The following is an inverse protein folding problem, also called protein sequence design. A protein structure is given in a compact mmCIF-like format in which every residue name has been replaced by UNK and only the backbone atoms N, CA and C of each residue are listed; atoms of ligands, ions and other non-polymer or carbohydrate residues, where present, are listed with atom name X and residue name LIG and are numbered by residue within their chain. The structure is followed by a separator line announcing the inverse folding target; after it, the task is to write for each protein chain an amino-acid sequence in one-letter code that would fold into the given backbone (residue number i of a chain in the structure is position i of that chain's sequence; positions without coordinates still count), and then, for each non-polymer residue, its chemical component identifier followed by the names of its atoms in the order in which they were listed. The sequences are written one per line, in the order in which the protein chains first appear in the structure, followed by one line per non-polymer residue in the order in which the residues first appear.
data_IF_001789723914
#
_entry.id   IF_001789723914
#
_cell.length_a   1.000
_cell.length_b   1.000
_cell.length_c   1.000
_cell.angle_alpha   90.00
_cell.angle_beta   90.00
_cell.angle_gamma   90.00
#
_symmetry.space_group_name_H-M   'P 1'
#
loop_
_entity.id
_entity.type
_entity.pdbx_description
1 polymer ?
#
# COMPACT_ATOMS: atom_id res chain seq x y z
N UNK A 1 -0.77 5.76 -1.99
CA UNK A 1 -1.51 6.76 -1.53
C UNK A 1 -2.89 6.10 -1.54
N UNK A 2 -3.27 5.95 -2.80
CA UNK A 2 -5.01 5.66 -2.68
C UNK A 2 -5.19 4.33 -1.71
N UNK A 3 -4.11 3.73 -1.94
CA UNK A 3 -4.63 2.02 -0.98
C UNK A 3 -4.36 2.32 0.68
N UNK A 4 -3.38 3.50 0.92
CA UNK A 4 -2.55 3.69 2.11
C UNK A 4 -3.95 4.60 2.54
N UNK A 5 -4.54 5.36 2.15
CA UNK A 5 -6.18 5.95 2.89
C UNK A 5 -6.97 5.24 3.49
N UNK A 6 -7.21 4.54 2.31
CA UNK A 6 -8.29 3.21 1.97
C UNK A 6 -8.05 2.48 3.10
N UNK A 7 -6.71 1.82 3.18
CA UNK A 7 -5.87 1.27 4.66
C UNK A 7 -5.89 1.71 6.16
N UNK A 8 -5.74 2.88 5.95
CA UNK A 8 -5.96 3.95 7.50
C UNK A 8 -7.48 4.12 7.54
N UNK A 9 -8.62 4.02 7.19
CA UNK A 9 -9.78 3.66 7.25
C UNK A 9 -10.25 2.23 7.86
N UNK A 10 -9.50 1.48 8.26
CA UNK A 10 -9.85 -0.04 8.17
C UNK A 10 -9.24 -0.08 9.88
N UNK A 11 -9.87 -1.04 10.34
CA UNK A 11 -8.69 -1.48 11.78
C UNK A 11 -7.69 -1.94 11.44
N UNK A 12 -6.62 -1.92 11.15
CA UNK A 12 -5.31 -2.56 10.93
C UNK A 12 -4.26 -1.52 10.79
N UNK A 13 -2.72 -2.41 10.17
CA UNK A 13 -2.12 -1.45 9.49
C UNK A 13 -1.71 -2.22 8.10
N UNK A 14 -0.59 -1.29 7.69
CA UNK A 14 -0.75 -1.03 6.07
C UNK A 14 0.99 -1.84 5.98
N UNK A 15 1.29 -3.25 5.29
CA UNK A 15 2.01 -3.72 4.66
C UNK A 15 2.17 -3.25 3.45
N UNK A 16 3.18 -2.21 2.59
CA UNK A 16 3.87 -2.15 0.89
C UNK A 16 4.72 -3.44 0.71
N UNK A 17 4.07 -4.22 -0.06
CA UNK A 17 5.05 -5.69 -0.98
C UNK A 17 4.89 -5.21 -1.96
N UNK A 18 6.61 -5.02 -2.53
CA UNK A 18 7.09 -5.37 -3.53
C UNK A 18 6.98 -6.45 -3.90
N UNK A 19 6.81 -7.26 -5.05
CA UNK A 19 6.41 -8.32 -5.34
C UNK A 19 7.18 -8.12 -6.83
N UNK A 20 8.03 -9.72 -7.13
CA UNK A 20 8.98 -9.52 -8.02
C UNK A 20 9.74 -9.00 -7.99
N UNK A 21 10.51 -8.73 -6.85
CA UNK A 21 11.85 -7.82 -6.99
C UNK A 21 13.16 -8.49 -7.90
N UNK A 22 12.87 -9.86 -8.16
CA UNK A 22 14.14 -10.22 -9.04
C UNK A 22 13.69 -10.12 -10.19
N UNK A 23 13.11 -9.01 -10.78
CA UNK A 23 13.18 -8.54 -11.95
C UNK A 23 13.74 -7.13 -11.99
N UNK A 24 13.97 -6.46 -10.56
CA UNK A 24 14.56 -5.49 -10.75
C UNK A 24 16.39 -5.88 -11.02
N UNK A 25 16.48 -4.52 -11.69
CA UNK A 25 17.99 -4.27 -11.33
C UNK A 25 18.87 -3.08 -10.42
N UNK A 26 19.26 -3.38 -9.40
CA UNK A 26 19.27 -2.01 -9.07
C UNK A 26 20.29 -0.71 -9.40
N UNK A 27 21.40 -1.15 -10.91
CA UNK A 27 21.69 -0.08 -10.77
C UNK A 27 20.78 1.28 -11.93
N UNK A 28 19.84 0.05 -12.95
CA UNK A 28 18.88 0.76 -13.52
C UNK A 28 17.37 1.07 -12.85
N UNK A 29 17.31 0.38 -12.18
CA UNK A 29 15.74 0.30 -11.34
C UNK A 29 15.82 1.38 -9.48
N UNK A 30 17.29 1.54 -9.20
CA UNK A 30 17.68 2.43 -8.24
C UNK A 30 16.69 3.49 -8.01
N UNK A 31 16.30 3.92 -8.63
CA UNK A 31 15.55 5.09 -8.49
C UNK A 31 14.13 4.94 -8.07
N UNK A 32 13.58 3.69 -9.17
CA UNK A 32 12.31 3.31 -8.23
C UNK A 32 12.01 2.60 -7.11
N UNK A 33 13.05 1.94 -7.17
CA UNK A 33 13.65 1.18 -5.69
C UNK A 33 13.16 2.46 -4.31
N UNK A 34 13.99 2.98 -4.76
CA UNK A 34 14.15 4.20 -3.78
C UNK A 34 12.79 5.36 -3.18
N UNK A 35 12.23 5.29 -4.24
CA UNK A 35 10.43 5.59 -3.71
C UNK A 35 10.06 4.88 -2.47
N UNK A 36 10.25 3.43 -2.50
CA UNK A 36 9.77 2.65 -1.77
C UNK A 36 10.44 2.81 -0.15
N UNK A 37 12.08 3.56 -0.41
CA UNK A 37 12.49 3.96 1.26
C UNK A 37 11.57 5.52 1.43
N UNK A 38 11.20 6.32 0.80
CA UNK A 38 10.36 7.38 1.23
C UNK A 38 9.12 6.54 2.01
N UNK A 39 8.84 5.82 1.59
CA UNK A 39 7.57 5.08 2.60
C UNK A 39 8.18 4.54 3.92
N UNK A 40 9.00 3.81 3.98
CA UNK A 40 9.81 3.80 5.29
C UNK A 40 10.41 4.91 5.89
N UNK A 41 10.63 5.45 5.69
CA UNK A 41 11.08 6.73 6.13
C UNK A 41 10.02 7.50 7.31
N UNK A 42 8.51 7.70 6.53
CA UNK A 42 7.37 7.69 7.10
C UNK A 42 6.50 6.50 8.17
N UNK A 43 7.41 5.84 8.01
CA UNK A 43 7.27 4.79 9.08
C UNK A 43 6.29 3.17 8.44
N UNK A 44 6.13 3.05 7.32
CA UNK A 44 5.48 2.34 6.47
C UNK A 44 6.45 0.89 6.34
N UNK A 45 5.97 -0.24 7.02
CA UNK A 45 6.42 -1.40 6.86
C UNK A 45 6.81 -1.49 5.22
N UNK A 46 8.13 -1.76 4.95
CA UNK A 46 8.47 -2.35 3.00
C UNK A 46 8.84 -3.60 2.85
N UNK A 47 8.10 -4.55 2.29
CA UNK A 47 8.82 -6.06 1.85
C UNK A 47 9.31 -6.02 0.95
N UNK A 48 10.42 -6.92 0.60
CA UNK A 48 10.79 -7.17 -0.91
C UNK A 48 10.71 -8.42 -1.21
N UNK A 49 9.75 -9.23 -2.09
CA UNK A 49 9.22 -10.39 -2.10
C UNK A 49 9.37 -10.78 -3.80
N UNK A 50 9.88 -11.98 -3.87
CA UNK A 50 9.63 -12.91 -4.96
C UNK A 50 8.88 -14.04 -4.69
N UNK A 51 7.44 -14.56 -5.58
CA UNK A 51 7.12 -15.61 -5.37
C UNK A 51 8.13 -17.04 -6.65
N UNK A 52 9.28 -16.17 -7.57
CA UNK A 52 9.95 -17.02 -8.04
C UNK A 52 10.63 -17.47 -7.33
N UNK A 53 12.07 -16.73 -6.70
CA UNK A 53 12.74 -16.99 -6.16
C UNK A 53 12.79 -17.13 -4.67
N UNK A 54 11.38 -17.13 -4.04
CA UNK A 54 11.20 -17.45 -2.66
C UNK A 54 11.47 -16.34 -1.85
N UNK A 55 12.32 -15.47 -2.09
CA UNK A 55 13.05 -13.95 -1.44
C UNK A 55 11.99 -13.53 -0.92
N UNK A 56 11.88 -13.06 0.72
CA UNK A 56 11.11 -12.15 1.34
C UNK A 56 9.64 -13.10 2.14
N UNK A 57 9.24 -14.30 1.53
CA UNK A 57 8.23 -14.42 1.54
C UNK A 57 8.04 -15.35 3.14
N UNK A 58 9.09 -15.50 3.68
CA UNK A 58 9.62 -15.98 5.35
C UNK A 58 8.79 -14.94 6.21
N UNK A 59 9.80 -14.18 5.52
CA UNK A 59 9.48 -12.47 6.52
C UNK A 59 8.09 -11.60 6.54
N UNK A 60 7.84 -12.15 4.97
CA UNK A 60 6.04 -12.10 4.82
C UNK A 60 5.04 -12.52 5.58
N UNK A 61 5.39 -13.92 5.91
CA UNK A 61 4.61 -14.94 6.48
C UNK A 61 4.76 -14.71 7.76
N UNK A 62 5.21 -14.40 8.20
CA UNK A 62 5.98 -13.63 10.15
C UNK A 62 5.49 -12.50 10.37
N UNK A 63 4.99 -11.65 9.83
CA UNK A 63 4.56 -10.46 9.89
C UNK A 63 2.89 -10.61 9.92
N UNK A 64 2.86 -11.46 8.93
CA UNK A 64 0.94 -11.76 9.09
C UNK A 64 0.67 -12.91 9.93
N UNK A 65 1.39 -13.78 10.29
CA UNK A 65 1.02 -14.85 11.06
C UNK A 65 0.25 -14.65 12.70
N UNK A 66 -0.99 -15.08 13.01
CA UNK A 66 -2.02 -14.81 13.88
C UNK A 66 -2.30 -13.44 13.63
N UNK A 67 -2.48 -12.98 12.29
CA UNK A 67 -3.03 -11.54 12.07
C UNK A 67 -4.30 -11.84 10.78
N UNK A 68 -5.38 -11.09 10.90
CA UNK A 68 -6.04 -11.22 9.30
C UNK A 68 -5.80 -10.13 8.68
N UNK A 69 -5.19 -10.96 7.44
CA UNK A 69 -4.34 -10.20 6.00
C UNK A 69 -5.69 -9.51 5.31
N UNK A 70 -5.46 -8.73 4.28
CA UNK A 70 -6.28 -8.79 3.20
C UNK A 70 -5.46 -7.80 2.23
N UNK A 71 -4.81 -8.94 1.13
CA UNK A 71 -4.21 -8.38 0.17
C UNK A 71 -4.65 -7.44 -1.27
N UNK A 72 -4.33 -6.33 -1.27
CA UNK A 72 -4.82 -5.10 -2.55
C UNK A 72 -3.88 -5.17 -3.27
N UNK A 73 -4.37 -4.64 -4.19
CA UNK A 73 -3.27 -4.03 -5.40
C UNK A 73 -4.06 -4.44 -6.85
N UNK A 74 -3.19 -3.97 -7.69
CA UNK A 74 -3.48 -4.18 -9.34
C UNK A 74 -3.47 -5.37 -9.78
N UNK A 75 -4.32 -5.82 -10.79
CA UNK A 75 -3.89 -7.06 -11.73
C UNK A 75 -2.69 -7.12 -12.20
N UNK A 76 -2.31 -8.30 -12.20
CA UNK A 76 -0.40 -9.07 -12.58
C UNK A 76 0.12 -8.35 -11.48
N UNK A 77 0.10 -7.60 -9.98
CA UNK A 77 1.02 -7.25 -8.98
C UNK A 77 1.67 -8.73 -8.49
N UNK A 78 1.04 -10.10 -9.06
CA UNK A 78 1.71 -11.40 -8.18
C UNK A 78 0.81 -11.73 -6.88
N UNK A 79 -0.72 -11.10 -6.50
CA UNK A 79 -1.33 -11.50 -5.27
C UNK A 79 -1.90 -13.06 -5.18
N UNK A 80 -1.76 -13.65 -6.67
CA UNK A 80 -2.54 -15.05 -6.18
C UNK A 80 -1.29 -15.81 -6.23
N UNK A 81 -0.38 -15.33 -6.78
CA UNK A 81 1.25 -16.05 -6.45
C UNK A 81 1.38 -16.00 -5.37
N UNK A 82 1.47 -15.03 -4.82
CA UNK A 82 1.98 -14.86 -3.26
C UNK A 82 0.79 -15.70 -2.13
N UNK A 83 -0.45 -15.61 -2.55
CA UNK A 83 -1.30 -16.48 -2.07
C UNK A 83 -1.30 -17.97 -2.02
N UNK A 84 -0.88 -18.53 -3.01
CA UNK A 84 -0.45 -19.13 -2.92
C UNK A 84 0.37 -20.14 -2.45
N UNK A 85 1.86 -19.61 -2.31
CA UNK A 85 2.66 -20.18 -1.27
C UNK A 85 2.50 -19.95 0.00
N UNK A 86 1.70 -18.91 0.87
CA UNK A 86 0.90 -18.81 1.90
C UNK A 86 0.24 -19.76 2.42
N UNK A 87 -0.70 -20.82 1.09
CA UNK A 87 -1.39 -21.53 1.30
C UNK A 87 -1.32 -22.64 0.53
N UNK A 88 -0.27 -23.27 0.96
CA UNK A 88 0.36 -24.55 0.02
C UNK A 88 -0.38 -25.82 -0.69
N UNK A 89 -1.38 -26.19 0.84
CA UNK A 89 -2.65 -27.65 0.75
C UNK A 89 -3.77 -26.66 0.38
N UNK A 90 -3.94 -25.42 -0.08
CA UNK A 90 -5.43 -25.10 -0.67
C UNK A 90 -5.17 -25.15 -2.42
N UNK A 91 -6.34 -25.32 -3.01
CA UNK A 91 -6.38 -25.72 -4.40
C UNK A 91 -6.51 -24.03 -4.60
N UNK A 92 -6.20 -22.93 -4.36
CA UNK A 92 -6.37 -21.66 -4.99
C UNK A 92 -6.17 -21.90 -6.02
N UNK A 93 -7.21 -22.07 -6.75
CA UNK A 93 -7.33 -21.97 -8.23
C UNK A 93 -6.83 -20.88 -8.92
N UNK A 94 -5.08 -20.43 -8.79
CA UNK A 94 -4.46 -19.93 -9.94
C UNK A 94 -5.13 -19.90 -10.96
N UNK A 95 -6.38 -19.31 -11.28
CA UNK A 95 -6.94 -19.05 -12.64
C UNK A 95 -5.36 -19.18 -13.82
N UNK A 96 -5.50 -19.97 -14.52
CA UNK A 96 -4.42 -20.04 -15.25
C UNK A 96 -4.17 -18.93 -16.51
N UNK A 97 -3.22 -18.84 -16.37
CA UNK A 97 -2.41 -17.57 -17.40
C UNK A 97 -2.89 -17.82 -18.33
N UNK A 98 -3.89 -17.28 -18.92
CA UNK A 98 -4.48 -17.49 -20.27
C UNK A 98 -3.09 -16.22 -21.32
N UNK A 99 -2.77 -17.25 -22.24
CA UNK A 99 -1.37 -17.01 -23.27
C UNK A 99 -2.05 -16.00 -23.84
N UNK A 100 -2.55 -14.86 -23.58
CA UNK A 100 -3.36 -13.87 -24.49
C UNK A 100 -2.82 -12.51 -23.64
N UNK A 101 -2.10 -12.16 -22.72
CA UNK A 101 -1.09 -11.15 -22.26
C UNK A 101 -2.47 -10.52 -21.37
N UNK A 102 -3.47 -10.84 -21.49
CA UNK A 102 -4.37 -10.35 -20.82
C UNK A 102 -5.38 -11.02 -19.86
N UNK A 103 -5.02 -10.70 -18.05
CA UNK A 103 -5.17 -11.54 -17.03
C UNK A 103 -6.66 -11.11 -17.11
N UNK A 104 -7.83 -12.49 -17.11
CA UNK A 104 -9.14 -12.39 -17.01
C UNK A 104 -9.16 -12.99 -15.64
N UNK A 105 -9.73 -11.97 -14.35
CA UNK A 105 -10.10 -12.95 -13.18
C UNK A 105 -11.20 -13.83 -13.07
N UNK A 106 -10.89 -14.54 -12.52
CA UNK A 106 -12.14 -15.74 -11.78
C UNK A 106 -12.60 -15.39 -10.82
N UNK A 107 -11.96 -14.71 -9.85
CA UNK A 107 -12.40 -14.91 -8.17
C UNK A 107 -13.76 -13.30 -7.83
N UNK A 108 -14.89 -13.97 -8.13
CA UNK A 108 -16.27 -13.15 -7.95
C UNK A 108 -16.21 -12.43 -6.68
N UNK A 109 -15.98 -13.44 -5.45
CA UNK A 109 -16.34 -13.21 -4.15
C UNK A 109 -15.11 -13.13 -3.52
N UNK A 110 -14.64 -11.82 -2.80
CA UNK A 110 -13.51 -12.34 -1.61
C UNK A 110 -13.93 -13.69 -0.80
N UNK A 111 -12.82 -13.92 -0.42
CA UNK A 111 -12.64 -15.44 0.36
C UNK A 111 -11.61 -15.18 1.18
N UNK A 112 -12.18 -15.97 2.61
CA UNK A 112 -11.15 -16.30 3.42
C UNK A 112 -10.90 -17.65 4.02
N UNK A 113 -9.05 -17.16 4.49
CA UNK A 113 -8.28 -18.67 4.21
C UNK A 113 -7.73 -18.74 5.46
N UNK A 114 -7.61 -19.80 6.30
CA UNK A 114 -6.84 -19.77 7.21
C UNK A 114 -5.55 -19.90 7.13
N UNK A 115 -4.43 -19.52 7.46
CA UNK A 115 -3.13 -19.72 7.47
C UNK A 115 -2.36 -21.00 8.06
N UNK A 116 -1.79 -21.85 8.05
CA UNK A 116 -0.90 -22.80 8.13
C UNK A 116 -0.37 -22.38 9.68
N UNK A 117 0.27 -21.32 9.46
CA UNK A 117 1.62 -20.68 11.18
C UNK A 117 -0.01 -19.92 11.69
N UNK A 118 -1.40 -19.99 11.46
CA UNK A 118 -2.01 -19.10 12.25
C UNK A 118 -2.37 -17.86 12.07
N UNK A 119 -3.94 -17.43 12.00
CA UNK A 119 -4.52 -16.04 11.39
C UNK A 119 -4.91 -16.60 10.10
N UNK A 120 -5.58 -15.36 8.98
CA UNK A 120 -6.41 -15.60 8.52
C UNK A 120 -6.11 -14.83 7.02
N UNK A 121 -5.95 -15.34 5.65
CA UNK A 121 -5.70 -14.76 4.46
C UNK A 121 -7.60 -14.41 3.82
N UNK A 122 -7.78 -12.86 4.05
CA UNK A 122 -8.45 -12.47 2.62
C UNK A 122 -8.37 -12.56 1.44
N UNK A 123 -8.59 -13.04 0.55
CA UNK A 123 -8.20 -13.33 -0.94
C UNK A 123 -9.44 -12.26 -1.70
N UNK A 124 -8.44 -11.48 -2.25
CA UNK A 124 -10.04 -10.06 -2.84
C UNK A 124 -8.85 -10.06 -4.54
N UNK A 125 -10.72 -9.87 -5.34
CA UNK A 125 -10.13 -9.61 -6.95
C UNK A 125 -8.90 -8.61 -7.22
N UNK A 126 -8.88 -8.67 -7.79
CA UNK A 126 -7.57 -7.42 -8.29
C UNK A 126 -8.49 -6.41 -8.81
N UNK A 127 -7.96 -5.37 -8.36
CA UNK A 127 -9.20 -4.17 -9.08
C UNK A 127 -8.41 -3.94 -10.15
N UNK A 128 -8.68 -3.37 -10.86
CA UNK A 128 -8.41 -2.44 -12.81
C UNK A 128 -7.87 -0.99 -11.97
N UNK A 129 -8.88 -0.15 -11.62
CA UNK A 129 -8.58 0.62 -11.06
C UNK A 129 -9.23 0.91 -9.77
N UNK A 130 -8.07 1.46 -8.86
CA UNK A 130 -8.47 1.47 -6.96
C UNK A 130 -9.23 3.22 -6.85
N UNK A 131 -10.34 3.08 -6.80
CA UNK A 131 -10.67 4.55 -7.25
C UNK A 131 -11.27 4.90 -5.30
N UNK A 132 -10.94 5.99 -4.90
CA UNK A 132 -11.16 6.03 -3.61
C UNK A 132 -12.72 6.62 -3.58
N UNK A 133 -13.31 6.83 -2.82
CA UNK A 133 -14.81 7.25 -2.47
C UNK A 133 -14.78 9.08 -2.21
N UNK A 134 -15.48 9.90 -2.32
CA UNK A 134 -15.48 10.94 -1.96
C UNK A 134 -14.91 10.73 -0.20
N UNK A 135 -13.99 11.36 -0.08
CA UNK A 135 -13.50 11.79 1.34
C UNK A 135 -13.96 13.30 2.14
N UNK A 136 -13.79 12.78 3.22
CA UNK A 136 -14.02 13.72 4.26
C UNK A 136 -12.46 14.47 4.35
N UNK A 137 -12.18 15.62 4.84
CA UNK A 137 -11.10 16.37 5.34
C UNK A 137 -9.81 15.62 5.73
N UNK A 138 -10.67 14.95 6.96
CA UNK A 138 -10.50 14.06 8.12
C UNK A 138 -9.66 13.11 7.52
N UNK A 139 -10.38 12.43 6.89
CA UNK A 139 -10.74 10.85 5.84
C UNK A 139 -9.16 11.25 5.31
N UNK A 140 -9.20 12.00 4.41
CA UNK A 140 -8.16 12.28 3.53
C UNK A 140 -6.81 12.60 4.55
N UNK A 141 -6.39 13.10 5.66
CA UNK A 141 -5.30 13.36 6.54
C UNK A 141 -5.06 12.13 7.35
N UNK A 142 -6.03 11.17 7.85
CA UNK A 142 -5.81 9.87 8.14
C UNK A 142 -5.58 9.31 7.35
N UNK A 143 -5.01 9.49 6.19
CA UNK A 143 -4.14 8.64 5.40
C UNK A 143 -2.55 9.07 4.89
N UNK A 144 -2.68 10.26 6.01
CA UNK A 144 -0.82 10.86 5.81
C UNK A 144 -0.74 10.96 7.83
N UNK A 145 -0.49 9.89 8.06
CA UNK A 145 -0.27 9.82 9.63
C UNK A 145 0.98 10.77 9.87
N UNK A 146 2.00 10.65 8.71
CA UNK A 146 2.97 11.80 9.39
C UNK A 146 2.84 12.98 8.86
N UNK A 147 1.92 13.49 8.71
CA UNK A 147 1.36 14.93 8.80
C UNK A 147 0.38 14.99 9.94
N UNK A 148 -0.36 13.94 10.12
CA UNK A 148 -1.28 14.22 11.54
C UNK A 148 0.25 14.10 12.58
N UNK A 149 0.83 13.94 12.79
CA UNK A 149 2.09 13.72 13.99
C UNK A 149 2.46 15.39 13.70
N UNK A 150 2.44 16.02 12.47
CA UNK A 150 3.23 17.60 12.96
C UNK A 150 1.66 18.27 13.04
N UNK A 151 0.55 18.30 12.52
CA UNK A 151 -0.77 19.11 13.11
C UNK A 151 -0.46 19.61 14.26
N UNK A 152 -0.17 18.89 15.68
CA UNK A 152 -0.05 20.10 16.54
C UNK A 152 0.80 21.17 17.09
N UNK A 153 2.13 20.77 16.08
CA UNK A 153 2.78 21.93 15.32
C UNK A 153 2.65 23.47 14.78
N UNK A 154 1.12 23.03 13.90
CA UNK A 154 0.76 23.92 13.07
C UNK A 154 0.24 25.16 13.88
N UNK A 155 0.35 26.39 13.21
CA UNK A 155 0.12 27.65 13.58
C UNK A 155 -1.23 27.62 13.72
N UNK A 156 -2.02 27.18 12.98
CA UNK A 156 -3.31 26.89 12.90
C UNK A 156 -3.91 25.74 13.56
N UNK A 157 -4.93 25.35 14.32
CA UNK A 157 -5.87 24.27 14.64
C UNK A 157 -6.30 23.49 13.60
N UNK A 158 -6.51 24.49 12.55
CA UNK A 158 -7.51 23.65 11.50
C UNK A 158 -6.81 23.59 10.25
N UNK A 159 -5.54 23.35 10.33
CA UNK A 159 -4.60 23.50 8.85
C UNK A 159 -4.50 22.55 7.99
N UNK A 160 -4.93 23.19 6.81
CA UNK A 160 -5.55 22.32 5.84
C UNK A 160 -3.58 21.50 4.81
N UNK A 161 -2.88 21.94 5.53
CA UNK A 161 -1.49 22.08 4.87
C UNK A 161 -1.43 22.55 4.06
N UNK A 162 -2.10 23.50 2.93
CA UNK A 162 -2.37 23.59 1.48
C UNK A 162 -1.77 25.03 1.76
N UNK A 163 -2.48 26.17 2.17
CA UNK A 163 -1.81 27.53 1.64
C UNK A 163 -2.06 28.25 3.15
N UNK A 164 -1.83 27.97 4.33
CA UNK A 164 -2.08 28.34 5.38
C UNK A 164 -0.35 28.88 5.19
N UNK A 165 0.16 29.97 6.02
CA UNK A 165 1.58 30.52 6.32
C UNK A 165 1.58 29.34 7.61
N UNK A 166 2.93 29.05 7.74
CA UNK A 166 3.39 28.62 9.18
C UNK A 166 2.79 27.10 9.18
N UNK A 167 2.51 26.45 8.12
CA UNK A 167 2.43 25.12 8.17
C UNK A 167 3.36 24.14 8.55
N UNK A 168 3.31 23.45 9.89
CA UNK A 168 4.93 22.87 9.59
C UNK A 168 4.81 21.45 8.70
N UNK A 169 3.84 20.77 8.19
CA UNK A 169 3.73 20.22 6.77
C UNK A 169 4.99 20.85 5.89
N UNK A 170 4.56 21.85 5.37
CA UNK A 170 5.27 22.82 4.33
C UNK A 170 6.26 22.57 4.88
N UNK A 171 7.08 22.73 6.01
CA UNK A 171 8.14 23.33 6.31
C UNK A 171 9.49 21.83 6.41
N UNK A 172 8.67 21.24 6.88
CA UNK A 172 9.09 19.59 6.86
C UNK A 172 8.87 19.26 5.70
N UNK A 173 8.95 19.29 4.60
CA UNK A 173 8.58 18.87 3.42
C UNK A 173 10.07 19.68 2.48
N UNK A 174 10.23 21.28 2.70
CA UNK A 174 10.97 22.01 2.01
C UNK A 174 12.31 21.97 2.77
N UNK A 175 12.51 21.07 4.15
CA UNK A 175 13.76 20.59 4.64
C UNK A 175 14.02 19.16 4.29
N UNK A 176 13.18 18.53 3.12
CA UNK A 176 13.46 17.23 2.88
C UNK A 176 13.21 15.86 4.34
N UNK A 177 12.95 16.32 5.40
CA UNK A 177 12.14 15.69 6.20
C UNK A 177 10.62 14.89 5.61
N UNK A 178 9.86 15.41 4.70
CA UNK A 178 8.63 14.79 4.01
C UNK A 178 9.27 14.75 2.93
N UNK A 179 8.54 13.64 2.08
CA UNK A 179 8.96 13.03 0.55
C UNK A 179 7.98 14.06 -0.28
N UNK A 180 8.88 15.36 -0.98
CA UNK A 180 8.11 16.38 -1.95
C UNK A 180 6.91 15.53 -2.64
N UNK A 181 7.23 14.32 -3.22
CA UNK A 181 6.08 13.73 -4.36
C UNK A 181 4.69 13.14 -3.60
N UNK A 182 5.22 13.00 -1.98
CA UNK A 182 4.01 12.21 -1.17
C UNK A 182 3.00 13.56 -0.76
N UNK A 183 3.19 14.98 -0.12
CA UNK A 183 2.63 16.07 -0.20
C UNK A 183 2.40 16.67 -1.18
N UNK A 184 2.20 16.61 -2.94
CA UNK A 184 2.32 16.59 -3.83
C UNK A 184 0.80 15.72 -4.30
N UNK A 185 0.67 14.61 -3.83
CA UNK A 185 -0.37 14.00 -3.93
C UNK A 185 -1.77 14.31 -3.06
N UNK A 186 -1.04 14.36 -1.95
CA UNK A 186 -1.86 14.98 -1.02
C UNK A 186 -2.50 16.32 -1.44
N UNK A 187 -2.25 17.25 -1.87
CA UNK A 187 -2.41 18.78 -2.39
C UNK A 187 -3.42 18.04 -3.61
N UNK A 188 -3.01 17.56 -4.70
CA UNK A 188 -3.91 16.57 -6.32
C UNK A 188 -5.14 15.97 -5.40
N UNK A 189 -5.03 15.15 -4.20
CA UNK A 189 -6.21 14.53 -3.80
C UNK A 189 -7.34 15.76 -2.98
N UNK A 190 -6.50 16.60 -2.28
CA UNK A 190 -7.74 17.62 -2.02
C UNK A 190 -8.36 18.58 -2.42
N UNK A 191 -7.47 18.86 -3.74
CA UNK A 191 -7.83 19.64 -4.38
C UNK A 191 -9.31 19.29 -5.33
N UNK A 192 -9.41 17.97 -5.49
CA UNK A 192 -10.17 16.84 -6.31
C UNK A 192 -11.37 16.71 -5.39
N UNK A 193 -11.17 17.00 -4.33
CA UNK A 193 -12.19 17.08 -3.40
C UNK A 193 -13.13 18.57 -2.71
N UNK A 194 -12.49 19.40 -3.48
CA UNK A 194 -12.56 21.04 -3.75
C UNK A 194 -13.39 21.33 -4.91
N UNK A 195 -13.16 20.77 -5.93
CA UNK A 195 -14.10 20.51 -7.07
C UNK A 195 -15.57 19.74 -7.39
#
# INVERSE_FOLDING_TARGET
DRYLIAAGQLPGEALIILNKHDLFDPVRDGPALNCLNEYRQIGYPVLFTSSRTREGLESLYDHIAGKTAIMTGQSGVGKSSLASWLLPEQDIRIGAIAETGEGRHTTTAAQLYHLPRGGALIDSPGVRDFALPPLSLAELQAGYPEFLALDRYCRFNNCTHHHEPGCEVKKAVSVGQLPEKRYQRYLGLLDRQQS
#
